data_IF_266322925219
#
_entry.id   IF_266322925219
#
_cell.length_a   1.000
_cell.length_b   1.000
_cell.length_c   1.000
_cell.angle_alpha   90.00
_cell.angle_beta   90.00
_cell.angle_gamma   90.00
#
_symmetry.space_group_name_H-M   'P 1'
#
loop_
_entity.id
_entity.type
_entity.pdbx_description
1 polymer ?
#
# COMPACT_ATOMS: atom_id res chain seq x y z
N UNK A 1 -20.91 -6.05 -59.32
CA UNK A 1 -20.03 -6.93 -59.07
C UNK A 1 -19.51 -5.66 -58.36
N UNK A 2 -20.01 -6.10 -56.94
CA UNK A 2 -18.94 -5.27 -55.75
C UNK A 2 -17.89 -6.34 -55.30
N UNK A 3 -16.44 -5.76 -55.38
CA UNK A 3 -16.19 -6.32 -54.36
C UNK A 3 -15.59 -5.89 -52.99
N UNK A 4 -15.61 -6.65 -51.99
CA UNK A 4 -16.24 -6.55 -50.55
C UNK A 4 -14.40 -7.17 -50.18
N UNK A 5 -13.38 -6.23 -49.89
CA UNK A 5 -12.10 -5.40 -49.89
C UNK A 5 -12.27 -6.07 -47.76
N UNK A 6 -12.13 -7.18 -47.20
CA UNK A 6 -11.96 -7.50 -46.14
C UNK A 6 -10.55 -6.75 -45.25
N UNK A 7 -10.43 -5.96 -44.73
CA UNK A 7 -9.26 -5.37 -43.44
C UNK A 7 -9.14 -6.10 -42.51
N UNK A 8 -7.95 -6.88 -42.78
CA UNK A 8 -7.43 -7.89 -41.59
C UNK A 8 -7.07 -7.12 -40.28
N UNK A 9 -7.42 -6.54 -39.88
CA UNK A 9 -6.47 -5.83 -38.48
C UNK A 9 -6.37 -6.98 -37.40
N UNK A 10 -4.78 -6.73 -37.60
CA UNK A 10 -3.48 -7.30 -37.11
C UNK A 10 -3.45 -6.74 -35.39
N UNK A 11 -4.48 -7.19 -34.45
CA UNK A 11 -3.91 -6.75 -33.31
C UNK A 11 -2.61 -6.63 -32.62
N UNK A 12 -2.19 -6.23 -32.27
CA UNK A 12 -0.68 -6.02 -31.90
C UNK A 12 -1.08 -6.32 -30.65
N UNK A 13 -0.44 -7.11 -29.68
CA UNK A 13 -0.44 -7.64 -28.21
C UNK A 13 0.99 -6.94 -27.67
N UNK A 14 0.71 -5.84 -26.98
CA UNK A 14 1.68 -5.39 -26.40
C UNK A 14 2.30 -5.86 -25.43
N UNK A 15 2.87 -6.66 -24.77
CA UNK A 15 4.01 -7.23 -23.93
C UNK A 15 4.31 -5.93 -22.98
N UNK A 16 3.76 -5.70 -22.49
CA UNK A 16 4.48 -4.12 -21.35
C UNK A 16 5.50 -4.79 -20.55
N UNK A 17 6.75 -5.62 -21.50
CA UNK A 17 8.25 -4.58 -20.38
C UNK A 17 8.30 -4.13 -19.66
N UNK A 18 8.12 -4.26 -18.67
CA UNK A 18 8.84 -3.45 -17.63
C UNK A 18 10.44 -3.57 -17.16
N UNK A 19 10.90 -2.26 -17.42
CA UNK A 19 12.22 -2.22 -17.04
C UNK A 19 12.95 -2.40 -16.19
N UNK A 20 12.99 -3.65 -15.46
CA UNK A 20 13.73 -3.58 -14.50
C UNK A 20 14.92 -4.30 -14.82
N UNK A 21 16.46 -3.55 -15.17
CA UNK A 21 17.54 -3.84 -15.92
C UNK A 21 17.51 -5.17 -15.06
N UNK A 22 17.92 -5.90 -16.10
CA UNK A 22 18.36 -7.33 -16.16
C UNK A 22 17.76 -8.67 -16.53
N UNK A 23 18.48 -9.65 -16.95
CA UNK A 23 17.63 -10.83 -17.25
C UNK A 23 17.28 -11.70 -16.39
N UNK A 24 15.69 -11.96 -16.74
CA UNK A 24 14.47 -12.62 -15.65
C UNK A 24 15.57 -13.95 -15.05
N UNK A 25 16.21 -14.65 -15.48
CA UNK A 25 17.50 -15.37 -15.03
C UNK A 25 18.26 -14.95 -14.16
N UNK A 26 19.03 -13.68 -13.84
CA UNK A 26 19.68 -13.33 -13.02
C UNK A 26 19.29 -13.65 -11.46
N UNK A 27 20.18 -14.07 -10.99
CA UNK A 27 20.48 -14.05 -9.32
C UNK A 27 20.35 -12.87 -8.65
N UNK A 28 19.11 -12.37 -7.81
CA UNK A 28 19.08 -11.11 -7.42
C UNK A 28 18.87 -11.70 -5.75
N UNK A 29 20.68 -11.28 -5.06
CA UNK A 29 20.79 -11.14 -3.66
C UNK A 29 20.34 -9.83 -3.05
N UNK A 30 19.82 -9.70 -1.61
CA UNK A 30 19.13 -8.97 -0.66
C UNK A 30 18.13 -7.65 -1.64
N UNK A 31 17.20 -8.49 -2.56
CA UNK A 31 16.16 -7.28 -2.99
C UNK A 31 15.75 -6.19 -2.36
N UNK A 32 16.20 -4.93 -2.94
CA UNK A 32 15.28 -3.58 -2.36
C UNK A 32 14.20 -3.47 -3.31
N UNK A 33 12.72 -3.55 -2.80
CA UNK A 33 11.70 -3.19 -3.50
C UNK A 33 11.18 -1.81 -3.16
N UNK A 34 10.84 -0.85 -4.28
CA UNK A 34 10.00 0.32 -3.84
C UNK A 34 8.90 0.50 -4.71
N UNK A 35 7.86 1.31 -4.19
CA UNK A 35 6.45 1.47 -4.31
C UNK A 35 6.11 2.93 -3.78
N UNK A 36 4.68 3.10 -3.92
CA UNK A 36 4.09 4.45 -3.60
C UNK A 36 2.57 3.76 -3.06
N UNK A 37 1.94 4.10 -2.02
CA UNK A 37 0.93 4.30 -1.32
C UNK A 37 0.04 5.09 -0.78
N UNK A 38 -1.29 4.71 -0.70
CA UNK A 38 -2.40 5.68 0.53
C UNK A 38 -2.25 4.21 1.80
N UNK A 39 -1.80 4.33 3.18
CA UNK A 39 -1.64 3.31 3.91
C UNK A 39 -3.18 3.21 4.68
N UNK A 40 -3.51 1.86 4.65
CA UNK A 40 -4.68 1.14 5.00
C UNK A 40 -5.11 2.38 6.70
N UNK A 41 -5.91 2.06 6.64
CA UNK A 41 -6.80 2.79 8.37
C UNK A 41 -6.15 1.76 9.45
N UNK A 42 -5.81 0.56 9.22
CA UNK A 42 -5.44 -0.68 10.27
C UNK A 42 -4.06 0.00 10.56
N UNK A 43 -3.55 1.00 9.40
CA UNK A 43 -2.13 1.23 9.61
C UNK A 43 -1.53 2.76 10.06
N UNK A 44 -2.59 3.30 10.43
CA UNK A 44 -2.97 4.44 11.36
C UNK A 44 -3.09 4.39 12.63
N UNK A 45 -2.98 5.59 13.64
CA UNK A 45 -3.58 5.52 14.58
C UNK A 45 -4.25 6.88 15.24
N UNK A 46 -4.28 7.09 16.51
CA UNK A 46 -5.23 8.21 17.23
C UNK A 46 -5.14 8.27 18.59
N UNK A 47 -4.06 9.23 19.17
CA UNK A 47 -3.62 9.16 20.35
C UNK A 47 -4.74 9.89 21.08
N UNK A 48 -5.66 10.52 20.44
CA UNK A 48 -6.49 11.70 21.37
C UNK A 48 -6.69 12.76 21.27
N UNK A 49 -5.40 13.70 20.71
CA UNK A 49 -5.23 14.72 20.58
C UNK A 49 -6.02 15.48 19.07
N UNK A 50 -7.46 15.83 19.56
CA UNK A 50 -8.07 16.26 18.62
C UNK A 50 -7.54 17.61 17.53
N UNK A 51 -7.79 17.93 16.27
CA UNK A 51 -7.32 19.10 15.16
C UNK A 51 -7.76 20.38 16.22
N UNK A 52 -7.51 21.24 15.75
CA UNK A 52 -8.12 22.67 16.63
C UNK A 52 -9.41 22.76 16.00
N UNK A 53 -10.34 23.22 16.82
CA UNK A 53 -11.75 23.44 16.31
C UNK A 53 -12.50 21.79 16.58
N UNK A 54 -11.92 21.02 16.58
CA UNK A 54 -12.94 19.93 17.26
C UNK A 54 -12.78 19.16 18.76
N UNK A 55 -13.94 19.08 18.96
CA UNK A 55 -14.39 19.00 20.34
C UNK A 55 -13.52 17.57 20.51
N UNK A 56 -12.90 17.80 21.55
CA UNK A 56 -11.86 16.00 22.14
C UNK A 56 -13.59 15.00 22.52
N UNK A 57 -14.33 15.20 22.98
CA UNK A 57 -15.38 14.45 23.04
C UNK A 57 -15.98 13.45 22.04
N UNK A 58 -16.03 14.47 21.10
CA UNK A 58 -16.14 13.83 19.38
C UNK A 58 -15.53 12.65 18.52
N UNK A 59 -14.38 12.99 19.18
CA UNK A 59 -13.02 12.80 18.75
C UNK A 59 -11.97 11.39 19.26
N UNK A 60 -13.01 10.54 18.92
CA UNK A 60 -13.15 8.76 19.11
C UNK A 60 -12.04 8.46 17.90
N UNK A 61 -11.47 6.85 18.16
CA UNK A 61 -10.56 6.17 17.14
C UNK A 61 -11.70 5.69 16.09
N UNK A 62 -11.26 6.12 14.93
CA UNK A 62 -12.09 4.94 13.84
C UNK A 62 -12.44 3.69 13.91
N UNK A 63 -12.90 2.91 13.67
CA UNK A 63 -13.22 1.31 13.25
C UNK A 63 -12.23 1.14 12.70
N UNK A 64 -11.13 -0.02 13.12
CA UNK A 64 -10.23 -0.53 12.42
C UNK A 64 -8.68 0.07 12.43
N UNK A 65 -8.88 1.76 12.86
CA UNK A 65 -7.53 2.28 12.89
C UNK A 65 -7.37 2.16 14.59
N UNK A 66 -5.70 1.61 15.11
CA UNK A 66 -4.94 1.91 16.30
C UNK A 66 -5.40 3.25 17.14
N UNK A 67 -5.09 2.27 18.73
CA UNK A 67 -5.38 3.75 19.73
C UNK A 67 -3.70 4.03 19.90
N UNK A 68 -2.68 3.39 19.48
CA UNK A 68 -1.25 3.40 19.70
C UNK A 68 -0.51 3.58 18.77
N UNK A 69 0.49 4.23 18.60
CA UNK A 69 1.67 4.45 17.21
C UNK A 69 2.21 2.69 17.31
N UNK A 70 2.31 2.18 18.65
CA UNK A 70 2.94 0.91 18.92
C UNK A 70 1.84 -0.24 18.21
N UNK A 71 0.72 -0.06 18.26
CA UNK A 71 -0.07 -1.19 18.05
C UNK A 71 -0.24 -0.77 16.46
N UNK A 72 -0.47 0.21 15.76
CA UNK A 72 -0.21 0.51 14.68
C UNK A 72 0.99 -0.18 14.01
N UNK A 73 1.94 0.31 14.25
CA UNK A 73 3.37 -0.75 13.91
C UNK A 73 3.42 -2.27 13.65
N UNK A 74 2.91 -2.72 14.76
CA UNK A 74 2.85 -4.07 15.20
C UNK A 74 1.83 -4.52 13.72
N UNK A 75 0.54 -4.09 13.87
CA UNK A 75 -0.29 -4.26 12.45
C UNK A 75 0.30 -4.24 11.39
N UNK A 76 0.84 -3.48 11.01
CA UNK A 76 1.35 -3.20 9.76
C UNK A 76 2.89 -4.13 9.84
N UNK A 77 3.27 -4.70 10.82
CA UNK A 77 4.61 -5.50 10.58
C UNK A 77 3.62 -7.10 10.44
N UNK A 78 2.97 -7.00 11.21
CA UNK A 78 2.04 -8.55 10.75
C UNK A 78 1.30 -9.09 8.92
N UNK A 79 1.09 -7.86 8.73
CA UNK A 79 0.27 -7.52 7.39
C UNK A 79 1.83 -7.80 6.28
N UNK A 80 2.90 -7.26 6.64
CA UNK A 80 3.66 -7.58 5.52
C UNK A 80 4.32 -8.88 5.60
N UNK A 81 4.62 -8.92 6.92
CA UNK A 81 5.07 -10.30 7.35
C UNK A 81 3.93 -11.69 6.34
N UNK A 82 2.94 -11.58 6.95
CA UNK A 82 1.97 -12.70 6.57
C UNK A 82 1.66 -12.06 4.67
N UNK A 83 1.72 -11.61 4.03
CA UNK A 83 2.32 -11.06 3.29
C UNK A 83 3.08 -11.68 2.27
N UNK A 84 4.51 -11.56 3.02
CA UNK A 84 6.07 -11.87 2.68
C UNK A 84 5.68 -13.49 2.56
N UNK A 85 5.93 -13.99 3.52
CA UNK A 85 5.11 -15.45 4.00
C UNK A 85 4.60 -16.02 3.49
N UNK A 86 3.28 -15.43 2.80
CA UNK A 86 2.48 -15.91 2.08
C UNK A 86 3.11 -16.11 0.40
N UNK A 87 3.39 -15.25 0.01
CA UNK A 87 4.14 -15.18 -0.73
C UNK A 87 5.13 -16.05 -1.42
N UNK A 88 6.49 -15.93 -0.75
CA UNK A 88 7.33 -17.07 -0.11
C UNK A 88 6.77 -18.73 -0.56
N UNK A 89 6.35 -19.21 0.39
CA UNK A 89 5.54 -20.66 0.49
C UNK A 89 4.67 -20.68 -1.02
N UNK A 90 3.73 -19.70 -1.66
CA UNK A 90 3.52 -19.78 -2.87
C UNK A 90 4.63 -20.05 -4.14
N UNK A 91 5.98 -19.90 -3.84
CA UNK A 91 7.15 -20.48 -4.74
C UNK A 91 7.31 -21.68 -4.22
N UNK A 92 7.20 -22.18 -3.11
CA UNK A 92 8.05 -23.45 -2.43
C UNK A 92 9.11 -22.89 -1.63
N UNK A 93 9.30 -21.50 -1.33
CA UNK A 93 10.79 -21.52 -0.88
C UNK A 93 10.72 -21.21 0.31
N UNK A 94 11.73 -21.78 1.13
CA UNK A 94 11.90 -21.80 2.78
C UNK A 94 12.54 -20.52 3.11
N UNK A 95 11.27 -19.44 4.10
CA UNK A 95 11.77 -18.46 4.16
C UNK A 95 12.56 -17.95 5.45
N UNK A 96 13.43 -19.42 5.81
CA UNK A 96 14.60 -19.66 6.85
C UNK A 96 15.65 -18.51 6.74
N UNK A 97 16.49 -17.74 7.55
CA UNK A 97 17.57 -16.75 7.22
C UNK A 97 17.03 -15.89 6.36
N UNK A 98 15.94 -15.37 6.26
CA UNK A 98 15.41 -14.36 5.04
C UNK A 98 14.69 -13.23 6.29
N UNK A 99 15.06 -12.03 6.65
CA UNK A 99 14.23 -11.02 7.22
C UNK A 99 13.97 -9.93 5.92
N UNK A 100 13.22 -8.66 6.67
CA UNK A 100 12.93 -7.91 5.55
C UNK A 100 12.30 -6.56 6.36
N UNK A 101 12.47 -5.65 6.02
CA UNK A 101 12.26 -4.05 6.65
C UNK A 101 11.99 -2.79 5.72
N UNK A 102 10.76 -3.06 6.40
CA UNK A 102 9.80 -1.72 5.36
C UNK A 102 9.99 -0.69 5.92
N UNK A 103 10.70 0.46 4.96
CA UNK A 103 11.17 1.77 5.39
C UNK A 103 10.21 2.81 4.58
N UNK A 104 10.33 4.19 5.06
CA UNK A 104 9.99 5.56 3.99
C UNK A 104 8.45 5.19 4.46
N UNK A 105 7.52 4.73 5.63
CA UNK A 105 6.38 5.28 6.47
C UNK A 105 6.74 4.52 8.02
N UNK A 106 6.03 5.86 8.70
CA UNK A 106 5.75 5.21 10.02
C UNK A 106 3.87 5.54 10.43
N UNK A 107 3.71 4.45 11.16
CA UNK A 107 2.18 5.15 11.39
C UNK A 107 1.58 6.75 11.87
N UNK A 108 0.70 6.67 10.64
CA UNK A 108 0.30 8.55 10.94
C UNK A 108 -0.47 8.81 12.48
N UNK A 109 -0.32 9.81 13.02
CA UNK A 109 -1.70 10.03 14.07
C UNK A 109 -2.62 10.84 13.25
N UNK A 110 -4.02 10.45 13.42
CA UNK A 110 -4.84 11.19 12.65
C UNK A 110 -6.18 10.77 12.95
N UNK A 111 -6.97 12.02 13.20
CA UNK A 111 -8.19 11.87 13.87
C UNK A 111 -8.94 11.41 12.48
N UNK A 112 -9.44 10.43 12.19
CA UNK A 112 -10.09 10.05 10.58
C UNK A 112 -11.97 10.14 11.31
N UNK A 113 -12.19 10.97 10.11
CA UNK A 113 -14.20 11.54 10.45
C UNK A 113 -14.38 10.90 8.79
N UNK A 114 -15.20 10.27 8.48
CA UNK A 114 -16.11 10.08 8.04
C UNK A 114 -17.67 11.08 7.60
N UNK A 115 -17.63 11.29 6.27
CA UNK A 115 -19.21 12.19 6.64
C UNK A 115 -20.07 11.46 7.49
N UNK A 116 -20.84 12.12 8.11
CA UNK A 116 -22.24 11.89 9.14
C UNK A 116 -23.35 12.84 8.96
N UNK A 117 -23.28 13.65 7.75
CA UNK A 117 -24.44 14.67 7.67
C UNK A 117 -24.55 15.77 8.51
N UNK A 118 -23.69 16.38 9.50
CA UNK A 118 -23.74 17.07 9.84
C UNK A 118 -22.70 18.18 9.90
N UNK A 119 -22.62 19.30 9.41
CA UNK A 119 -21.89 20.71 9.22
C UNK A 119 -21.02 20.84 10.23
N UNK A 120 -19.83 21.02 9.85
CA UNK A 120 -18.29 21.32 10.64
C UNK A 120 -18.02 19.98 11.15
N UNK A 121 -18.37 18.96 10.50
CA UNK A 121 -18.11 17.56 11.25
C UNK A 121 -16.58 16.78 10.68
N UNK A 122 -16.50 17.26 9.40
CA UNK A 122 -15.16 16.84 8.49
C UNK A 122 -14.92 18.21 8.72
N UNK A 123 -13.93 18.36 10.00
CA UNK A 123 -13.17 19.73 10.37
C UNK A 123 -11.52 19.35 9.58
N UNK A 124 -11.11 20.41 8.95
CA UNK A 124 -9.72 20.76 9.02
C UNK A 124 -8.99 20.22 9.75
N UNK A 125 -8.26 19.37 9.21
CA UNK A 125 -6.72 18.86 9.90
C UNK A 125 -7.45 17.20 10.12
N UNK A 126 -8.83 16.95 10.03
CA UNK A 126 -8.70 15.06 10.27
C UNK A 126 -8.88 14.71 8.87
N UNK A 127 -8.84 13.67 8.75
CA UNK A 127 -8.40 12.67 8.02
C UNK A 127 -9.10 12.10 7.51
N UNK A 128 -9.62 11.42 5.82
CA UNK A 128 -10.38 11.16 5.24
C UNK A 128 -9.93 9.82 5.15
N UNK A 129 -11.07 8.63 4.64
CA UNK A 129 -10.87 7.09 4.24
C UNK A 129 -11.37 7.21 2.86
N UNK A 130 -10.29 6.57 2.07
CA UNK A 130 -11.35 6.03 0.34
C UNK A 130 -11.00 4.55 -0.10
N UNK A 131 -11.90 3.47 0.06
CA UNK A 131 -11.70 2.49 -0.32
C UNK A 131 -10.88 1.66 0.47
N UNK A 132 -11.03 2.11 2.43
CA UNK A 132 -10.53 1.28 3.55
C UNK A 132 -8.85 1.83 3.54
N UNK A 133 -8.53 3.15 2.88
CA UNK A 133 -7.13 3.81 2.81
C UNK A 133 -7.43 5.50 3.59
N UNK A 134 -6.60 5.78 4.40
CA UNK A 134 -6.45 7.28 4.11
C UNK A 134 -5.51 8.10 3.28
N UNK A 135 -6.45 8.39 2.31
CA UNK A 135 -5.73 9.30 0.91
C UNK A 135 -5.47 10.79 1.26
N UNK A 136 -5.88 11.47 2.22
CA UNK A 136 -5.77 12.96 2.38
C UNK A 136 -5.88 13.43 3.63
N UNK A 137 -5.11 14.47 4.27
CA UNK A 137 -5.88 15.30 5.17
C UNK A 137 -6.44 16.52 4.92
N UNK A 138 -8.04 16.51 5.45
CA UNK A 138 -8.62 17.65 5.14
C UNK A 138 -7.95 19.17 5.21
N UNK A 139 -7.68 19.92 4.28
CA UNK A 139 -7.38 21.54 4.81
C UNK A 139 -8.89 22.35 4.11
N UNK A 140 -10.46 21.70 3.75
CA UNK A 140 -11.08 22.81 4.08
C UNK A 140 -12.40 21.96 4.56
N UNK A 141 -13.06 22.37 5.18
CA UNK A 141 -14.16 21.89 6.53
C UNK A 141 -15.19 21.27 5.16
N UNK A 142 -15.86 20.11 5.65
CA UNK A 142 -17.44 19.67 4.83
C UNK A 142 -16.57 18.93 3.54
N UNK A 143 -15.65 18.53 3.17
CA UNK A 143 -15.16 18.69 1.54
C UNK A 143 -13.90 17.57 2.34
N UNK A 144 -13.81 16.17 1.14
CA UNK A 144 -12.96 15.44 0.96
C UNK A 144 -11.71 15.90 0.15
N UNK A 145 -11.49 17.16 0.24
CA UNK A 145 -10.38 17.63 -0.41
C UNK A 145 -8.97 18.29 0.59
N UNK A 146 -7.84 17.95 0.41
CA UNK A 146 -6.57 18.81 1.36
C UNK A 146 -5.48 18.51 0.49
N UNK A 147 -4.27 17.55 1.41
CA UNK A 147 -3.07 17.10 1.28
C UNK A 147 -3.35 15.81 1.54
N UNK A 148 -2.83 15.84 0.12
CA UNK A 148 -2.23 13.86 -0.32
C UNK A 148 -1.40 13.24 0.82
N UNK A 149 -2.05 12.25 0.85
CA UNK A 149 -1.46 11.44 2.23
C UNK A 149 -0.45 10.10 1.48
N UNK A 150 0.17 10.48 0.45
CA UNK A 150 0.80 9.59 -0.41
C UNK A 150 2.24 9.21 -0.15
N UNK A 151 2.15 7.95 0.55
CA UNK A 151 3.89 7.39 0.76
C UNK A 151 4.27 6.93 0.00
N UNK A 152 6.10 6.90 -0.08
CA UNK A 152 6.87 6.26 -0.81
C UNK A 152 7.58 5.01 0.45
N UNK A 153 7.25 4.15 -0.15
CA UNK A 153 7.94 2.83 0.79
C UNK A 153 8.88 2.25 0.29
N UNK A 154 9.98 1.66 1.02
CA UNK A 154 11.30 0.59 0.42
C UNK A 154 10.65 -0.26 1.04
N UNK A 155 11.32 -1.54 0.72
CA UNK A 155 11.13 -2.77 1.43
C UNK A 155 12.24 -3.97 1.15
N UNK A 156 12.92 -4.13 1.99
CA UNK A 156 14.43 -4.52 1.83
C UNK A 156 14.26 -5.77 2.42
N UNK A 157 14.74 -7.11 1.51
CA UNK A 157 14.87 -7.87 1.85
C UNK A 157 16.44 -8.34 2.27
N UNK A 158 16.91 -9.44 3.25
CA UNK A 158 18.14 -9.52 3.81
C UNK A 158 17.76 -11.09 3.52
N UNK A 159 18.46 -11.96 2.66
CA UNK A 159 18.46 -13.73 2.68
C UNK A 159 19.58 -14.11 2.20
N UNK A 160 19.91 -15.17 2.26
CA UNK A 160 20.47 -16.31 1.35
C UNK A 160 19.96 -17.00 -0.09
N UNK A 161 19.29 -17.08 0.06
CA UNK A 161 18.12 -17.54 -0.66
C UNK A 161 18.39 -16.97 -2.80
N UNK A 162 18.58 -18.47 -2.84
CA UNK A 162 19.46 -17.75 -4.39
C UNK A 162 17.74 -17.95 -5.65
N UNK A 163 17.30 -17.12 -5.35
CA UNK A 163 16.16 -16.36 -6.30
C UNK A 163 16.43 -15.71 -7.28
N UNK A 164 15.40 -15.81 -8.54
CA UNK A 164 15.84 -15.42 -9.97
C UNK A 164 15.12 -13.76 -9.70
N UNK A 165 15.44 -12.96 -10.66
CA UNK A 165 14.74 -11.74 -10.50
C UNK A 165 13.49 -12.23 -10.91
N UNK A 166 13.15 -12.86 -12.27
CA UNK A 166 11.61 -13.53 -12.63
C UNK A 166 10.80 -13.79 -10.78
N UNK A 167 11.66 -14.50 -10.18
CA UNK A 167 10.72 -15.11 -9.34
C UNK A 167 10.55 -14.23 -7.82
N UNK A 168 11.67 -13.27 -7.94
CA UNK A 168 11.21 -11.97 -6.95
C UNK A 168 10.15 -10.86 -7.50
N UNK A 169 10.27 -10.96 -8.93
CA UNK A 169 8.57 -9.75 -9.86
C UNK A 169 7.95 -10.40 -8.98
N UNK A 170 7.62 -12.35 -9.22
CA UNK A 170 7.01 -12.80 -9.19
C UNK A 170 6.13 -12.85 -7.61
N UNK A 171 7.22 -12.67 -6.72
CA UNK A 171 6.63 -12.58 -5.18
C UNK A 171 6.25 -10.87 -4.80
N UNK A 172 6.78 -9.66 -5.76
CA UNK A 172 6.38 -8.55 -5.29
C UNK A 172 4.66 -8.25 -5.84
N UNK A 173 4.55 -9.01 -7.03
CA UNK A 173 3.33 -9.39 -7.49
C UNK A 173 2.10 -9.97 -5.97
N UNK A 174 2.68 -11.20 -5.66
CA UNK A 174 1.77 -11.34 -4.39
C UNK A 174 1.53 -10.76 -3.65
N UNK A 175 2.87 -10.25 -3.26
CA UNK A 175 2.85 -9.27 -1.43
C UNK A 175 1.82 -7.98 -2.06
N UNK A 176 2.01 -7.19 -2.98
CA UNK A 176 1.14 -6.41 -4.16
C UNK A 176 -0.24 -6.86 -3.69
N UNK A 177 -0.76 -8.18 -4.18
CA UNK A 177 -1.85 -8.74 -4.05
C UNK A 177 -2.51 -8.74 -2.53
N UNK A 178 -2.02 -9.29 -1.77
CA UNK A 178 -2.23 -10.09 -0.32
C UNK A 178 -2.26 -8.67 0.09
N UNK A 179 -1.43 -7.78 0.17
CA UNK A 179 -1.38 -6.11 0.78
C UNK A 179 -2.68 -5.19 0.90
N UNK A 180 -3.03 -5.22 -0.64
CA UNK A 180 -3.92 -4.72 -1.34
C UNK A 180 -5.62 -5.28 -0.92
N UNK A 181 -5.74 -6.58 -0.97
CA UNK A 181 -7.56 -7.09 -1.00
C UNK A 181 -6.89 -7.14 0.98
N UNK A 182 -6.09 -7.67 1.68
CA UNK A 182 -6.96 -8.25 3.14
C UNK A 182 -6.29 -6.96 3.88
N UNK A 183 -5.12 -6.42 3.49
CA UNK A 183 -4.81 -5.33 3.95
C UNK A 183 -5.22 -4.11 3.74
N UNK A 184 -5.79 -3.59 2.57
CA UNK A 184 -6.49 -2.54 2.69
C UNK A 184 -5.40 -1.26 1.61
N UNK A 185 -4.11 -1.68 1.64
CA UNK A 185 -3.15 -1.17 0.81
C UNK A 185 -3.61 -0.51 -0.28
N UNK A 186 -3.95 0.66 -0.54
CA UNK A 186 -3.87 1.38 -2.02
C UNK A 186 -2.52 1.71 -2.57
N UNK A 187 -1.82 0.71 -3.38
CA UNK A 187 -1.57 1.23 -4.20
C UNK A 187 -1.28 2.11 -4.71
N UNK A 188 -0.57 3.16 -5.24
CA UNK A 188 -0.62 4.21 -6.83
C UNK A 188 0.78 3.98 -7.46
N UNK A 189 1.33 2.74 -7.00
CA UNK A 189 2.49 1.97 -7.78
C UNK A 189 2.52 0.56 -7.68
N UNK A 190 2.95 -0.29 -8.93
CA UNK A 190 3.41 -1.26 -8.26
C UNK A 190 4.24 -1.73 -7.27
N UNK A 191 4.90 -2.96 -6.39
CA UNK A 191 6.10 -2.66 -5.78
C UNK A 191 6.97 -3.66 -7.02
N UNK A 192 8.17 -2.84 -6.78
CA UNK A 192 9.11 -3.16 -7.80
C UNK A 192 10.69 -3.48 -7.63
N UNK A 193 10.83 -3.83 -8.10
CA UNK A 193 12.52 -4.50 -7.83
C UNK A 193 13.73 -3.42 -8.41
N UNK A 194 14.37 -2.54 -7.68
CA UNK A 194 15.21 -1.56 -7.80
C UNK A 194 16.20 -2.29 -8.34
#
# INVERSE_FOLDING_TARGET
>A
MYSITALLTVARIVYSCNPGVGPDATIVSNPTFTFSFYPPIAWTYYDGVPPAGVQASTATVYPGQQPTLNDAKRVMQNDIDGAILKSLNKLGVAPQGTTWQMNGYTPQNCLIRADNGQQGWRAVGTCFPQIGAVVAMRTVADSDTGTSNLQQGTLRVTTSLLVTRSQWNFIASEVYNQLNVYSKVYFTTPIELK
#
